data_IF_928773647671
#
_entry.id   IF_928773647671
#
_cell.length_a   1.000
_cell.length_b   1.000
_cell.length_c   1.000
_cell.angle_alpha   90.00
_cell.angle_beta   90.00
_cell.angle_gamma   90.00
#
_symmetry.space_group_name_H-M   'P 1'
#
loop_
_entity.id
_entity.type
_entity.pdbx_description
1 polymer ?
#
# COMPACT_ATOMS: atom_id res chain seq x y z
N UNK A 1 -26.80 -30.96 7.29
CA UNK A 1 -25.95 -30.32 6.47
C UNK A 1 -25.67 -29.17 6.95
N UNK A 2 -24.47 -28.76 7.12
CA UNK A 2 -23.78 -27.40 7.36
C UNK A 2 -24.20 -26.55 6.30
N UNK A 3 -24.91 -25.60 6.84
CA UNK A 3 -24.50 -24.36 5.48
C UNK A 3 -23.31 -24.28 5.04
N UNK A 4 -23.41 -23.73 3.77
CA UNK A 4 -22.70 -23.76 2.59
C UNK A 4 -21.53 -22.04 3.41
N UNK A 5 -20.29 -22.10 3.07
CA UNK A 5 -19.92 -20.69 3.91
C UNK A 5 -20.13 -19.58 2.75
N UNK A 6 -20.87 -18.40 3.44
CA UNK A 6 -21.13 -17.42 2.44
C UNK A 6 -20.67 -16.90 1.77
N UNK A 7 -20.03 -16.80 0.43
CA UNK A 7 -19.27 -15.90 -0.27
C UNK A 7 -18.26 -14.77 0.12
N UNK A 8 -19.51 -13.93 1.35
CA UNK A 8 -18.32 -13.17 1.99
C UNK A 8 -17.04 -14.07 2.65
N UNK A 9 -17.16 -14.73 3.50
CA UNK A 9 -16.13 -15.37 4.28
C UNK A 9 -15.48 -16.14 3.50
N UNK A 10 -15.56 -16.36 2.15
CA UNK A 10 -14.38 -16.83 1.03
C UNK A 10 -13.84 -15.79 0.39
N UNK A 11 -14.01 -14.66 0.58
CA UNK A 11 -13.43 -13.38 0.10
C UNK A 11 -12.84 -12.58 0.93
N UNK A 12 -13.26 -13.05 2.62
CA UNK A 12 -12.74 -11.99 3.78
C UNK A 12 -11.03 -12.56 4.10
N UNK A 13 -10.35 -13.64 3.48
CA UNK A 13 -9.04 -13.76 3.47
C UNK A 13 -8.07 -13.02 2.36
N UNK A 14 -8.68 -13.00 1.54
CA UNK A 14 -7.88 -12.36 0.25
C UNK A 14 -8.25 -10.85 0.23
N UNK A 15 -9.74 -9.96 0.57
CA UNK A 15 -9.75 -8.96 1.40
C UNK A 15 -8.62 -8.17 2.53
N UNK A 16 -8.46 -9.33 3.36
CA UNK A 16 -7.43 -8.82 4.70
C UNK A 16 -6.37 -9.02 4.13
N UNK A 17 -5.82 -9.84 3.21
CA UNK A 17 -4.25 -9.96 2.65
C UNK A 17 -4.43 -8.69 1.51
N UNK A 18 -5.39 -7.75 1.00
CA UNK A 18 -5.44 -7.02 -0.09
C UNK A 18 -5.01 -5.77 0.32
N UNK A 19 -5.68 -6.03 1.88
CA UNK A 19 -5.84 -4.46 2.98
C UNK A 19 -4.03 -4.39 3.58
N UNK A 20 -3.82 -6.08 4.17
CA UNK A 20 -2.78 -5.51 4.25
C UNK A 20 -1.18 -5.16 3.36
N UNK A 21 -1.10 -5.53 1.84
CA UNK A 21 -0.12 -5.00 1.01
C UNK A 21 -0.94 -4.04 1.22
N UNK A 22 -2.36 -3.08 0.69
CA UNK A 22 -2.34 -1.64 0.74
C UNK A 22 -1.85 -0.85 1.62
N UNK A 23 -1.98 -1.21 3.20
CA UNK A 23 -1.71 -0.02 4.10
C UNK A 23 0.50 -0.81 4.59
N UNK A 24 0.98 -1.73 3.67
CA UNK A 24 2.45 -1.59 3.05
C UNK A 24 2.34 -0.66 2.43
N UNK A 25 2.17 -0.79 1.44
CA UNK A 25 2.33 0.14 0.14
C UNK A 25 2.00 1.35 0.58
N UNK A 26 1.31 1.99 1.03
CA UNK A 26 0.77 3.42 1.80
C UNK A 26 2.17 3.26 2.49
N UNK A 27 1.97 2.44 3.36
CA UNK A 27 3.26 3.59 4.14
C UNK A 27 4.80 3.67 3.57
N UNK A 28 4.89 2.32 2.81
CA UNK A 28 5.95 2.77 2.06
C UNK A 28 5.77 4.15 1.27
N UNK A 29 4.82 4.49 0.58
CA UNK A 29 5.02 5.87 -0.03
C UNK A 29 5.04 6.91 0.91
N UNK A 30 4.35 6.82 1.76
CA UNK A 30 4.40 8.14 3.10
C UNK A 30 5.72 8.05 3.83
N UNK A 31 5.91 6.95 3.77
CA UNK A 31 7.23 7.22 4.67
C UNK A 31 8.78 7.08 3.72
N UNK A 32 8.58 7.57 2.69
CA UNK A 32 9.98 7.52 1.56
C UNK A 32 10.51 8.86 1.95
N UNK A 33 10.82 9.54 2.59
CA UNK A 33 11.55 10.59 2.94
C UNK A 33 13.37 9.02 3.19
N UNK A 34 13.41 8.29 4.18
CA UNK A 34 14.38 7.74 4.80
C UNK A 34 14.88 6.47 3.91
N UNK A 35 14.19 5.70 3.25
CA UNK A 35 14.38 4.53 2.37
C UNK A 35 14.62 4.62 1.09
N UNK A 36 14.26 5.45 0.42
CA UNK A 36 14.56 5.87 -0.90
C UNK A 36 16.08 6.31 -0.73
N UNK A 37 16.76 7.18 0.27
CA UNK A 37 17.67 8.08 0.49
C UNK A 37 18.67 7.38 0.01
N UNK A 38 18.68 5.75 0.68
CA UNK A 38 19.92 4.64 0.63
C UNK A 38 20.07 4.23 -0.88
N UNK A 39 18.91 4.29 -1.59
CA UNK A 39 18.30 3.29 -3.24
C UNK A 39 18.57 4.91 -4.05
N UNK A 40 19.28 5.60 -4.75
CA UNK A 40 19.90 6.64 -5.07
C UNK A 40 19.11 6.86 -6.53
N UNK A 41 18.34 6.78 -6.78
CA UNK A 41 17.30 6.51 -8.37
C UNK A 41 16.57 7.46 -8.28
N UNK A 42 16.44 8.11 -9.07
CA UNK A 42 16.18 9.70 -9.50
C UNK A 42 14.31 8.71 -9.72
N UNK A 43 14.29 7.68 -10.48
CA UNK A 43 12.81 7.56 -10.95
C UNK A 43 12.31 6.99 -9.86
N UNK A 44 12.72 6.27 -8.62
CA UNK A 44 12.12 5.80 -7.79
C UNK A 44 11.62 6.58 -6.83
N UNK A 45 12.64 8.08 -6.34
CA UNK A 45 12.10 9.20 -5.83
C UNK A 45 10.85 10.14 -6.68
N UNK A 46 11.01 10.10 -7.88
CA UNK A 46 9.60 10.73 -8.50
C UNK A 46 8.83 9.88 -8.01
N UNK A 47 8.73 8.60 -8.77
CA UNK A 47 7.57 7.50 -8.51
C UNK A 47 6.70 7.64 -6.92
N UNK A 48 8.11 7.62 -6.08
CA UNK A 48 7.17 8.07 -4.40
C UNK A 48 6.64 8.75 -4.12
N UNK A 49 7.12 10.43 -4.70
CA UNK A 49 6.97 11.31 -4.54
C UNK A 49 5.71 11.47 -5.09
N UNK A 50 5.06 11.31 -6.67
CA UNK A 50 4.08 11.17 -7.03
C UNK A 50 3.13 10.43 -6.49
N UNK A 51 3.41 9.31 -6.03
CA UNK A 51 2.50 8.45 -5.15
C UNK A 51 2.03 9.18 -4.20
N UNK A 52 2.70 9.50 -3.40
CA UNK A 52 2.55 10.67 -2.24
C UNK A 52 1.27 12.17 -2.28
N UNK A 53 1.73 12.83 -3.58
CA UNK A 53 0.61 13.52 -4.05
C UNK A 53 -0.54 12.50 -4.24
N UNK A 54 -0.61 11.73 -4.93
CA UNK A 54 -1.76 10.90 -5.31
C UNK A 54 -2.70 10.41 -4.01
N UNK A 55 -1.78 10.44 -2.61
CA UNK A 55 -2.36 9.59 -2.17
C UNK A 55 -2.81 11.07 -1.03
N UNK A 56 -2.84 12.54 -1.37
CA UNK A 56 -3.14 13.60 -0.95
C UNK A 56 -2.06 13.79 0.30
N UNK A 57 -0.50 13.36 0.49
CA UNK A 57 -0.27 13.51 1.70
C UNK A 57 0.81 14.90 1.32
N UNK A 58 1.14 15.39 1.96
CA UNK A 58 1.61 17.51 2.05
C UNK A 58 2.86 16.79 1.73
N UNK A 59 3.76 17.47 0.81
CA UNK A 59 5.01 17.14 -0.12
C UNK A 59 5.45 18.47 0.71
N UNK A 60 6.53 18.19 2.17
CA UNK A 60 7.62 19.03 2.30
C UNK A 60 8.45 18.49 3.90
#
# INVERSE_FOLDING_TARGET
MLPAPSRLRELLPWAVFGLLLAVVAIYFVGAEQGATSLVSGHWVHEFTHDGRHLLGLPCH
#
